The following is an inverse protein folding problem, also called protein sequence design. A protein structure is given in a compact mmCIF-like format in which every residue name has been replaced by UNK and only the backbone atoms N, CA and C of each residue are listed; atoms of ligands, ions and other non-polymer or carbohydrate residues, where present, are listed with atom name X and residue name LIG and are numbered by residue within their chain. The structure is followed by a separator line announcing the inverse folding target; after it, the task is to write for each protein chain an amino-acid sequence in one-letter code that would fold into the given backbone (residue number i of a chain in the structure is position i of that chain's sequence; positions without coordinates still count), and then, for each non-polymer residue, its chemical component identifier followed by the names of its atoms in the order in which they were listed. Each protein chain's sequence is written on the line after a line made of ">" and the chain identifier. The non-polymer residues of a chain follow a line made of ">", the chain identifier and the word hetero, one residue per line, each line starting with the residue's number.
data_IF_340500901031
#
_entry.id   IF_340500901031
#
_cell.length_a   1.000
_cell.length_b   1.000
_cell.length_c   1.000
_cell.angle_alpha   90.00
_cell.angle_beta   90.00
_cell.angle_gamma   90.00
#
_symmetry.space_group_name_H-M   'P 1'
#
loop_
_entity.id
_entity.type
_entity.pdbx_description
1 polymer ?
#
# COMPACT_ATOMS: atom_id res chain seq x y z
N UNK A 1 -8.77 11.12 -13.77
CA UNK A 1 -8.13 11.99 -12.80
C UNK A 1 -8.16 13.45 -13.46
N UNK A 2 -8.51 13.97 -14.79
CA UNK A 2 -8.62 14.86 -15.51
C UNK A 2 -10.10 15.66 -15.22
N UNK A 3 -11.24 14.91 -14.79
CA UNK A 3 -12.46 15.34 -14.42
C UNK A 3 -12.31 15.19 -12.61
N UNK A 4 -11.19 15.05 -12.08
CA UNK A 4 -11.38 15.03 -10.41
C UNK A 4 -11.09 17.04 -10.00
N UNK A 5 -11.85 17.15 -9.14
CA UNK A 5 -11.84 18.60 -8.74
C UNK A 5 -10.44 19.14 -8.18
N UNK A 6 -9.46 17.93 -7.51
CA UNK A 6 -7.98 17.67 -6.79
C UNK A 6 -7.23 16.96 -8.11
N UNK A 7 -7.10 15.98 -8.52
CA UNK A 7 -6.46 15.45 -9.17
C UNK A 7 -6.02 16.10 -10.69
N UNK A 8 -7.03 16.66 -11.13
CA UNK A 8 -6.53 17.61 -12.16
C UNK A 8 -5.14 18.27 -12.42
N UNK A 9 -4.81 18.60 -10.87
CA UNK A 9 -3.41 19.64 -11.07
C UNK A 9 -2.39 18.32 -10.78
N UNK A 10 -2.28 17.23 -11.36
CA UNK A 10 -1.07 16.14 -11.48
C UNK A 10 -0.63 16.47 -12.75
N UNK A 11 0.43 16.20 -12.97
CA UNK A 11 1.55 16.73 -13.73
C UNK A 11 1.19 15.83 -15.00
N UNK A 12 0.56 14.80 -15.46
CA UNK A 12 0.30 13.61 -16.11
C UNK A 12 -0.92 14.53 -16.54
N UNK A 13 -1.86 14.72 -15.61
CA UNK A 13 -3.41 15.08 -15.79
C UNK A 13 -3.17 16.44 -16.49
N UNK A 14 -2.54 17.39 -16.04
CA UNK A 14 -2.44 18.70 -16.46
C UNK A 14 -1.63 18.68 -18.11
N UNK A 15 -1.00 17.74 -18.24
CA UNK A 15 -0.50 18.31 -19.39
C UNK A 15 0.92 18.63 -19.02
N UNK A 16 1.62 18.80 -18.04
CA UNK A 16 3.15 19.42 -17.60
C UNK A 16 3.90 18.56 -18.23
N UNK A 17 3.59 17.15 -18.05
CA UNK A 17 4.71 16.11 -18.33
C UNK A 17 3.55 14.83 -19.79
N UNK A 18 4.58 14.59 -20.35
CA UNK A 18 3.88 13.90 -21.56
C UNK A 18 4.16 12.26 -21.24
N UNK A 19 3.00 11.81 -21.53
CA UNK A 19 2.84 10.71 -21.54
C UNK A 19 3.88 9.42 -21.41
N UNK A 20 4.61 10.10 -22.52
CA UNK A 20 6.20 9.18 -22.94
C UNK A 20 7.31 9.11 -22.23
N UNK A 21 7.39 10.48 -21.82
CA UNK A 21 7.99 11.58 -20.75
C UNK A 21 8.01 10.73 -19.67
N UNK A 22 6.87 10.62 -19.01
CA UNK A 22 6.55 9.65 -17.63
C UNK A 22 6.72 8.32 -17.61
N UNK A 23 6.99 7.13 -18.69
CA UNK A 23 7.22 5.90 -19.35
C UNK A 23 8.60 6.24 -19.23
N UNK A 24 9.06 6.48 -19.87
CA UNK A 24 11.04 6.84 -19.94
C UNK A 24 11.25 6.91 -18.07
N UNK A 25 10.65 7.93 -17.92
CA UNK A 25 11.34 8.04 -16.69
C UNK A 25 10.94 7.14 -15.32
N UNK A 26 9.68 6.59 -15.39
CA UNK A 26 9.48 5.52 -15.07
C UNK A 26 10.12 3.99 -15.18
N UNK A 27 10.68 3.65 -16.68
CA UNK A 27 11.29 2.85 -16.51
C UNK A 27 13.10 2.98 -16.18
N UNK A 28 13.53 4.17 -16.34
CA UNK A 28 15.09 4.49 -15.73
C UNK A 28 14.59 4.20 -14.21
N UNK A 29 13.88 4.63 -13.59
CA UNK A 29 13.95 4.32 -12.10
C UNK A 29 13.63 2.82 -11.51
N UNK A 30 12.57 2.27 -12.17
CA UNK A 30 12.41 0.86 -12.28
C UNK A 30 13.84 -0.20 -12.39
N UNK A 31 14.93 0.40 -13.32
CA UNK A 31 16.12 -0.56 -13.67
C UNK A 31 16.74 0.17 -12.88
N UNK A 32 16.92 0.83 -12.50
CA UNK A 32 17.97 1.50 -11.14
C UNK A 32 17.34 0.88 -9.80
N UNK A 33 16.55 0.97 -9.32
CA UNK A 33 16.01 -0.01 -8.34
C UNK A 33 16.19 -1.16 -8.22
N UNK A 34 15.96 -1.73 -9.55
CA UNK A 34 15.93 -3.60 -9.71
C UNK A 34 17.92 -3.48 -9.32
N UNK A 35 18.77 -2.77 -10.16
CA UNK A 35 19.93 -2.80 -10.22
C UNK A 35 20.61 -2.47 -8.52
N UNK A 36 20.33 -1.63 -7.69
CA UNK A 36 20.63 -1.18 -6.42
C UNK A 36 20.28 -2.12 -5.92
N UNK A 37 18.99 -2.94 -5.64
CA UNK A 37 18.29 -3.93 -5.03
C UNK A 37 19.14 -5.02 -5.20
N UNK A 38 19.77 -5.24 -6.26
CA UNK A 38 20.50 -6.73 -7.04
C UNK A 38 21.71 -6.05 -5.93
N UNK A 39 22.75 -5.03 -5.82
CA UNK A 39 24.03 -4.55 -5.66
C UNK A 39 23.87 -5.09 -3.81
N UNK A 40 22.64 -4.76 -2.69
CA UNK A 40 22.26 -4.89 -1.89
C UNK A 40 22.41 -5.96 -1.20
N UNK A 41 21.35 -6.83 -1.72
CA UNK A 41 20.86 -7.76 -1.31
C UNK A 41 20.70 -9.21 -1.73
N UNK A 42 21.65 -8.96 -3.11
CA UNK A 42 21.69 -10.31 -3.97
C UNK A 42 20.29 -10.87 -4.82
N UNK A 43 20.06 -12.17 -4.77
CA UNK A 43 19.16 -12.54 -5.75
C UNK A 43 17.62 -12.51 -4.41
N UNK A 44 18.05 -12.33 -3.07
CA UNK A 44 16.65 -12.04 -2.40
C UNK A 44 16.19 -10.86 -2.31
N UNK A 45 17.00 -9.88 -2.44
CA UNK A 45 16.40 -8.45 -2.42
C UNK A 45 15.95 -8.35 -3.49
N UNK A 46 16.05 -8.98 -4.71
CA UNK A 46 15.98 -8.21 -6.34
C UNK A 46 14.25 -9.59 -6.12
N UNK A 47 14.20 -10.36 -5.65
CA UNK A 47 12.90 -11.02 -5.61
C UNK A 47 11.38 -10.66 -4.57
N UNK A 48 11.94 -9.87 -3.27
CA UNK A 48 11.49 -9.28 -2.77
C UNK A 48 11.04 -7.91 -3.52
N UNK A 49 11.48 -7.35 -3.79
CA UNK A 49 11.67 -6.14 -4.94
C UNK A 49 10.97 -6.53 -6.24
N UNK A 50 10.63 -7.05 -7.08
CA UNK A 50 9.97 -8.04 -7.87
C UNK A 50 8.12 -8.11 -7.41
N UNK A 51 8.18 -9.11 -6.65
CA UNK A 51 7.00 -9.65 -5.66
C UNK A 51 6.16 -8.71 -5.67
N UNK A 52 6.90 -7.05 -4.98
CA UNK A 52 6.60 -5.87 -4.22
C UNK A 52 5.82 -5.30 -5.54
N UNK A 53 6.59 -5.08 -6.74
CA UNK A 53 6.02 -4.28 -7.70
C UNK A 53 5.11 -5.19 -8.40
N UNK A 54 5.04 -6.73 -8.78
CA UNK A 54 3.95 -7.47 -9.40
C UNK A 54 2.64 -7.35 -8.42
N UNK A 55 2.89 -6.93 -7.18
CA UNK A 55 1.73 -6.58 -6.00
C UNK A 55 1.10 -5.37 -6.52
N UNK A 56 1.88 -4.23 -6.81
CA UNK A 56 1.38 -2.77 -7.10
C UNK A 56 0.70 -2.63 -8.34
N UNK A 57 2.00 -3.72 -9.32
CA UNK A 57 1.28 -3.48 -10.54
C UNK A 57 -0.33 -3.71 -10.17
N UNK A 58 -0.89 -5.16 -10.37
CA UNK A 58 -1.95 -5.94 -10.20
C UNK A 58 -3.31 -5.36 -9.22
N UNK A 59 -2.32 -4.24 -8.36
CA UNK A 59 -3.32 -3.72 -7.56
C UNK A 59 -4.00 -2.34 -8.55
N UNK A 60 -3.15 -2.27 -9.22
CA UNK A 60 -3.19 -0.45 -10.43
C UNK A 60 -4.57 -1.07 -11.38
N UNK A 61 -4.40 -2.47 -12.19
CA UNK A 61 -5.03 -3.06 -12.55
C UNK A 61 -6.05 -3.39 -12.73
N UNK A 62 -7.05 -3.40 -11.48
CA UNK A 62 -8.19 -3.80 -11.10
C UNK A 62 -8.33 -4.56 -9.61
N UNK A 63 -7.51 -4.95 -8.39
CA UNK A 63 -7.30 -5.36 -7.41
C UNK A 63 -7.67 -4.14 -6.48
N UNK A 64 -7.33 -2.74 -7.03
CA UNK A 64 -7.93 -1.85 -6.06
C UNK A 64 -9.76 -1.41 -5.77
N UNK A 65 -10.48 -2.49 -6.71
CA UNK A 65 -11.70 -2.15 -6.55
C UNK A 65 -12.57 -3.54 -5.96
N UNK A 66 -11.52 -4.50 -5.34
CA UNK A 66 -12.32 -5.21 -4.89
C UNK A 66 -12.40 -4.84 -3.66
N UNK A 67 -13.53 -5.67 -2.10
CA UNK A 67 -13.58 -4.97 -1.35
C UNK A 67 -12.53 -5.84 -0.07
N UNK A 68 -12.08 -5.20 0.82
CA UNK A 68 -10.76 -6.40 1.52
C UNK A 68 -9.68 -6.30 0.82
N UNK A 69 -9.66 -6.87 -0.18
CA UNK A 69 -8.58 -6.87 -0.74
C UNK A 69 -7.22 -5.83 -1.52
N UNK A 70 -7.96 -4.74 -1.46
CA UNK A 70 -7.54 -3.11 -1.67
C UNK A 70 -6.84 -3.12 -0.13
N UNK A 71 -7.15 -3.16 0.97
CA UNK A 71 -6.53 -2.86 2.06
C UNK A 71 -4.95 -3.94 2.80
N UNK A 72 -5.74 -5.65 1.89
CA UNK A 72 -4.72 -5.97 2.17
C UNK A 72 -3.60 -6.70 1.45
N UNK A 73 -3.90 -5.89 0.35
CA UNK A 73 -2.49 -5.50 -0.58
C UNK A 73 -1.91 -3.99 -0.09
N UNK A 74 -2.61 -3.03 0.64
CA UNK A 74 -1.43 -2.26 1.09
C UNK A 74 -1.25 -2.94 2.15
N UNK A 75 -1.96 -3.37 2.89
CA UNK A 75 -1.11 -4.22 4.31
C UNK A 75 0.02 -5.01 3.49
N UNK A 76 0.45 -5.79 2.51
CA UNK A 76 1.28 -6.85 2.25
C UNK A 76 2.15 -6.03 1.86
N UNK A 77 1.78 -4.42 1.21
CA UNK A 77 3.03 -3.68 0.57
C UNK A 77 3.94 -3.52 1.83
N UNK A 78 3.49 -3.12 3.16
CA UNK A 78 4.00 -2.48 4.20
C UNK A 78 4.81 -3.37 4.75
N UNK A 79 4.44 -5.03 4.72
CA UNK A 79 5.20 -6.22 5.06
C UNK A 79 6.49 -6.38 4.54
N UNK A 80 6.27 -6.46 2.77
CA UNK A 80 7.20 -6.48 2.22
C UNK A 80 8.59 -5.92 2.47
N UNK A 81 8.40 -4.64 2.49
CA UNK A 81 9.18 -3.38 2.76
C UNK A 81 10.39 -3.79 3.83
N UNK A 82 9.24 -4.24 5.32
CA UNK A 82 9.76 -4.90 6.55
C UNK A 82 10.82 -6.07 6.35
N UNK A 83 9.89 -6.89 5.44
CA UNK A 83 11.14 -8.43 5.25
C UNK A 83 12.40 -8.07 4.30
N UNK A 84 12.03 -6.70 3.48
CA UNK A 84 12.86 -6.71 2.21
C UNK A 84 14.33 -6.32 3.24
N UNK A 85 13.85 -4.81 4.10
CA UNK A 85 14.77 -4.16 5.25
C UNK A 85 15.52 -5.25 5.77
N UNK A 86 15.13 -5.85 6.92
CA UNK A 86 15.74 -7.23 7.45
C UNK A 86 16.34 -8.08 6.15
N UNK A 87 16.25 -8.99 5.53
CA UNK A 87 17.07 -9.19 4.32
C UNK A 87 18.10 -8.39 3.88
N UNK A 88 18.15 -7.04 3.78
CA UNK A 88 19.27 -6.39 3.44
C UNK A 88 20.07 -6.42 4.94
N UNK A 89 19.70 -5.94 5.78
CA UNK A 89 20.59 -5.90 7.21
C UNK A 89 20.61 -7.43 8.26
N UNK A 90 20.49 -8.39 7.62
CA UNK A 90 20.37 -9.90 8.07
C UNK A 90 20.07 -9.73 10.27
N UNK A 91 19.01 -8.54 9.92
CA UNK A 91 18.38 -8.50 11.25
C UNK A 91 17.36 -9.45 11.17
N UNK A 92 17.27 -10.58 12.06
CA UNK A 92 15.94 -11.56 12.29
C UNK A 92 14.73 -10.45 12.63
N UNK A 93 13.61 -10.89 11.80
CA UNK A 93 12.10 -10.25 12.59
C UNK A 93 11.72 -11.17 13.06
N UNK A 94 10.95 -10.35 15.00
CA UNK A 94 10.24 -11.34 15.62
C UNK A 94 8.91 -11.55 15.23
N UNK A 95 8.24 -12.59 15.09
CA UNK A 95 6.95 -12.86 14.92
C UNK A 95 6.12 -11.96 15.49
N UNK A 96 6.24 -11.75 16.96
CA UNK A 96 5.68 -10.61 17.12
C UNK A 96 5.21 -8.92 16.16
N UNK A 97 6.62 -8.36 15.89
CA UNK A 97 6.95 -7.50 15.31
C UNK A 97 6.18 -7.70 14.14
N UNK A 98 6.30 -8.61 13.24
CA UNK A 98 5.34 -8.79 12.34
C UNK A 98 4.05 -8.93 12.44
N UNK A 99 2.86 -9.43 13.03
CA UNK A 99 1.91 -9.40 13.26
C UNK A 99 1.51 -7.68 14.07
N UNK A 100 1.85 -7.34 14.52
CA UNK A 100 1.99 -5.88 15.45
C UNK A 100 2.48 -5.16 13.88
N UNK A 101 2.90 -4.98 12.65
CA UNK A 101 3.10 -4.19 11.81
C UNK A 101 2.08 -4.63 10.97
N UNK A 102 1.47 -5.47 10.57
CA UNK A 102 0.46 -6.60 10.07
C UNK A 102 -1.01 -5.91 10.61
N UNK A 103 -1.06 -5.72 11.80
CA UNK A 103 -2.31 -4.94 12.27
C UNK A 103 -2.14 -3.84 12.15
N UNK A 104 -0.99 -3.05 12.28
CA UNK A 104 -0.77 -1.68 12.22
C UNK A 104 -1.42 -0.76 10.64
N UNK A 105 -0.74 -1.96 9.97
CA UNK A 105 -0.52 -1.69 8.09
C UNK A 105 -2.65 -1.71 7.37
N UNK A 106 -2.95 -2.80 8.13
CA UNK A 106 -4.65 -2.55 8.38
C UNK A 106 -5.31 -1.22 8.83
N UNK A 107 -4.74 -1.31 9.93
CA UNK A 107 -5.54 0.44 10.65
C UNK A 107 -5.54 1.26 9.63
N UNK A 108 -4.36 1.43 9.30
CA UNK A 108 -3.82 2.41 8.11
C UNK A 108 -4.67 2.36 7.46
N UNK A 109 -4.87 1.49 6.32
CA UNK A 109 -5.62 0.88 5.09
C UNK A 109 -7.01 1.22 5.59
N UNK A 110 -7.90 0.66 6.41
CA UNK A 110 -8.92 1.07 7.20
C UNK A 110 -9.53 2.46 7.12
N UNK A 111 -8.64 2.50 8.02
CA UNK A 111 -8.58 4.70 8.23
C UNK A 111 -8.60 5.61 6.61
N UNK A 112 -8.04 5.09 5.72
CA UNK A 112 -7.49 5.15 4.76
C UNK A 112 -8.98 5.31 3.70
N UNK A 113 -9.52 4.47 3.34
CA UNK A 113 -11.14 4.13 3.27
C UNK A 113 -12.27 5.01 4.18
N UNK A 114 -12.22 4.83 5.65
CA UNK A 114 -13.14 6.19 6.24
C UNK A 114 -12.95 7.10 5.78
N UNK A 115 -11.47 7.65 5.62
CA UNK A 115 -11.31 9.28 5.21
C UNK A 115 -12.01 9.00 3.82
N UNK A 116 -12.02 8.66 2.81
CA UNK A 116 -12.27 8.63 1.74
C UNK A 116 -14.14 9.04 1.72
N UNK A 117 -14.68 8.15 1.78
CA UNK A 117 -15.68 7.86 2.44
C UNK A 117 -16.56 9.75 3.20
N UNK A 118 -15.75 9.77 4.48
CA UNK A 118 -16.09 11.02 5.24
C UNK A 118 -15.83 12.38 3.97
N UNK A 119 -14.81 12.52 3.15
CA UNK A 119 -14.48 13.64 2.14
C UNK A 119 -15.65 13.03 0.83
N UNK A 120 -16.14 12.05 0.49
CA UNK A 120 -16.94 12.38 -0.38
C UNK A 120 -18.53 12.42 -0.38
N UNK A 121 -18.75 12.85 1.14
CA UNK A 121 -19.91 13.61 1.45
C UNK A 121 -21.34 12.93 0.65
N UNK A 122 -20.95 11.15 0.58
CA UNK A 122 -22.21 10.69 0.02
C UNK A 122 -22.35 10.35 -1.67
N UNK A 123 -21.50 11.63 -2.22
CA UNK A 123 -21.50 11.39 -3.76
C UNK A 123 -20.56 10.40 -4.02
N UNK A 124 -21.59 9.01 -4.95
CA UNK A 124 -20.61 7.28 -4.80
C UNK A 124 -19.66 7.43 -6.18
N UNK A 125 -19.24 9.00 -6.58
CA UNK A 125 -18.79 8.79 -7.98
C UNK A 125 -16.96 8.53 -8.16
N UNK A 126 -16.82 8.19 -7.05
CA UNK A 126 -15.16 8.29 -7.21
C UNK A 126 -14.71 6.49 -7.10
N UNK A 127 -15.21 5.75 -6.80
CA UNK A 127 -15.01 4.32 -6.22
C UNK A 127 -15.90 3.26 -5.75
N UNK A 128 -16.25 1.92 -7.21
CA UNK A 128 -17.61 1.60 -6.69
C UNK A 128 -16.99 0.35 -5.18
N UNK A 129 -15.96 0.59 -4.64
CA UNK A 129 -15.50 -0.27 -3.66
C UNK A 129 -16.04 0.02 -2.71
N UNK A 130 -16.42 1.40 -2.37
CA UNK A 130 -16.78 2.10 -0.99
C UNK A 130 -18.21 1.72 -1.05
N UNK A 131 -19.03 0.85 -1.78
CA UNK A 131 -20.23 0.99 -1.32
C UNK A 131 -20.37 -0.06 -0.27
N UNK A 132 -19.19 -0.84 -0.55
CA UNK A 132 -19.42 -2.31 0.35
C UNK A 132 -18.47 -1.91 1.72
N UNK A 133 -18.00 -0.71 2.15
CA UNK A 133 -17.95 -0.40 3.39
C UNK A 133 -18.71 0.62 4.10
N UNK A 134 -19.17 0.32 5.33
CA UNK A 134 -20.12 1.28 6.02
C UNK A 134 -19.25 1.65 7.22
N UNK A 135 -19.40 3.10 7.53
CA UNK A 135 -18.64 3.43 8.35
C UNK A 135 -18.55 3.06 10.13
N UNK A 136 -19.98 2.06 10.73
CA UNK A 136 -19.80 1.12 11.66
C UNK A 136 -18.74 -0.21 11.51
N UNK A 137 -18.61 -0.55 10.32
CA UNK A 137 -17.85 -1.66 10.10
C UNK A 137 -16.48 -1.55 10.25
N UNK A 138 -15.97 -0.24 9.39
CA UNK A 138 -14.54 0.22 9.61
C UNK A 138 -14.11 0.55 11.11
N UNK A 139 -14.83 1.59 11.69
CA UNK A 139 -14.37 1.75 13.27
C UNK A 139 -14.12 0.57 13.96
N UNK A 140 -15.55 -0.02 13.40
CA UNK A 140 -15.14 -1.55 14.42
C UNK A 140 -13.39 -2.40 14.40
N UNK A 141 -13.81 -2.94 13.13
CA UNK A 141 -12.13 -3.22 12.45
C UNK A 141 -10.86 -2.38 13.15
N UNK A 142 -10.98 -1.14 12.55
CA UNK A 142 -9.95 -0.35 13.29
C UNK A 142 -9.90 -0.37 15.29
N UNK A 143 -10.79 -0.47 15.49
CA UNK A 143 -10.72 -0.44 17.14
C UNK A 143 -9.94 -2.17 17.48
N UNK A 144 -10.35 -3.06 16.65
CA UNK A 144 -9.92 -3.97 16.70
C UNK A 144 -8.32 -4.33 16.33
N UNK A 145 -8.04 -3.56 15.40
CA UNK A 145 -6.33 -3.81 14.43
C UNK A 145 -5.82 -2.68 15.65
N UNK A 146 -6.56 -2.10 16.28
CA UNK A 146 -5.48 -1.44 17.59
C UNK A 146 -5.49 -1.89 18.66
N UNK A 147 -6.79 -2.65 19.13
CA UNK A 147 -6.34 -3.58 20.20
C UNK A 147 -5.58 -4.51 19.96
N UNK A 148 -5.13 -5.65 19.01
CA UNK A 148 -4.69 -6.43 18.72
C UNK A 148 -2.98 -5.87 18.28
N UNK A 149 -2.85 -4.78 18.04
CA UNK A 149 -1.21 -3.81 17.89
C UNK A 149 -0.87 -3.67 19.63
N UNK A 150 -1.42 -3.45 20.24
CA UNK A 150 -1.36 -3.17 21.37
C UNK A 150 -0.65 -4.69 22.33
N UNK A 151 -1.75 -5.80 22.13
CA UNK A 151 -1.12 -7.05 22.55
C UNK A 151 0.23 -7.64 22.04
N UNK A 152 0.31 -7.21 20.85
CA UNK A 152 1.33 -7.70 20.48
C UNK A 152 2.81 -7.34 20.59
N UNK A 153 2.33 -6.02 20.43
CA UNK A 153 3.82 -5.30 21.41
C UNK A 153 4.11 -5.73 22.47
N UNK A 154 2.96 -5.83 23.38
CA UNK A 154 3.13 -6.25 24.98
C UNK A 154 3.94 -7.92 25.10
N UNK A 155 3.36 -8.96 24.34
CA UNK A 155 3.75 -10.29 24.20
C UNK A 155 5.15 -10.11 23.77
N UNK A 156 5.39 -9.08 22.49
CA UNK A 156 6.74 -9.35 22.50
C UNK A 156 8.04 -8.28 22.86
N UNK A 157 7.44 -7.95 24.53
CA UNK A 157 8.88 -7.90 25.38
C UNK A 157 9.23 -9.02 25.83
#
# INVERSE_FOLDING_TARGET
>A
DRLHPTKRFRPIADGSINILQARVIGGICLFLSLTLSYLAGGVSGLLLLLVYFVLNVSYSFGLKNQPLIDVIILASGFIIRVIYGAALTQIPISGWLYLTIWTGAFYMGLGKRRNEIARQGGTQETRPVLRYYSYSFLDKNMYVCIALSIVFMQCGR
#
